data_IF_480681832715
#
_entry.id   IF_480681832715
#
_cell.length_a   1.000
_cell.length_b   1.000
_cell.length_c   1.000
_cell.angle_alpha   90.00
_cell.angle_beta   90.00
_cell.angle_gamma   90.00
#
_symmetry.space_group_name_H-M   'P 1'
#
loop_
_entity.id
_entity.type
_entity.pdbx_description
1 polymer ?
#
# COMPACT_ATOMS: atom_id res chain seq x y z
N UNK A 1 12.94 2.79 14.62
CA UNK A 1 12.61 1.77 15.36
C UNK A 1 13.48 2.35 16.61
N UNK A 2 14.36 3.48 16.77
CA UNK A 2 14.66 3.79 17.81
C UNK A 2 13.69 4.98 18.55
N UNK A 3 13.85 5.23 19.77
CA UNK A 3 13.08 6.39 20.38
C UNK A 3 13.87 7.50 20.74
N UNK A 4 13.44 8.32 21.32
CA UNK A 4 14.33 9.56 22.03
C UNK A 4 14.96 9.62 23.15
N UNK A 5 14.82 8.09 23.95
CA UNK A 5 15.50 7.50 25.09
C UNK A 5 16.37 6.82 24.89
N UNK A 6 17.60 6.88 24.64
CA UNK A 6 18.77 6.07 24.72
C UNK A 6 18.49 4.67 25.56
N UNK A 7 18.89 3.45 23.81
CA UNK A 7 18.41 1.86 24.33
C UNK A 7 17.60 1.55 24.93
N UNK A 8 16.16 2.55 24.26
CA UNK A 8 14.91 2.25 23.93
C UNK A 8 14.19 2.31 22.86
N UNK A 9 13.74 1.05 22.49
CA UNK A 9 13.29 1.07 21.46
C UNK A 9 11.45 0.81 21.15
N UNK A 10 10.37 1.19 20.50
CA UNK A 10 8.90 0.68 20.62
C UNK A 10 8.87 0.40 18.67
N UNK A 11 7.87 -0.95 18.46
CA UNK A 11 7.47 -0.92 17.18
C UNK A 11 5.73 -1.62 17.46
N UNK A 12 4.95 -1.58 16.48
CA UNK A 12 3.82 -2.53 16.45
C UNK A 12 2.74 -1.00 16.91
N UNK A 13 2.03 -1.36 17.58
CA UNK A 13 0.80 -0.70 17.59
C UNK A 13 1.13 0.75 18.23
N UNK A 14 1.81 0.87 18.56
CA UNK A 14 2.36 1.86 20.02
C UNK A 14 3.65 2.96 18.90
N UNK A 15 3.78 2.50 17.94
CA UNK A 15 5.36 3.05 16.83
C UNK A 15 4.52 3.75 16.05
N UNK A 16 4.85 5.00 15.37
CA UNK A 16 4.63 5.51 14.48
C UNK A 16 5.63 4.80 13.29
N UNK A 17 5.69 4.94 11.74
CA UNK A 17 6.32 4.70 10.96
C UNK A 17 5.64 5.45 9.82
N UNK A 18 6.80 5.81 8.87
CA UNK A 18 6.69 6.41 7.72
C UNK A 18 5.65 5.78 6.72
N UNK A 19 4.94 6.86 6.80
CA UNK A 19 3.65 5.87 5.55
C UNK A 19 3.87 6.69 4.32
N UNK A 20 4.12 6.20 3.23
CA UNK A 20 4.40 6.46 1.75
C UNK A 20 3.27 7.09 1.26
N UNK A 21 2.16 6.83 1.73
CA UNK A 21 1.32 6.91 0.72
C UNK A 21 1.06 8.78 1.38
N UNK A 22 0.92 9.27 2.45
CA UNK A 22 0.47 10.42 3.49
C UNK A 22 2.20 11.19 3.17
N UNK A 23 2.92 10.88 2.79
CA UNK A 23 4.60 11.26 3.48
C UNK A 23 4.88 11.39 4.74
N UNK A 24 4.07 11.40 5.01
CA UNK A 24 4.24 11.65 7.12
C UNK A 24 4.79 10.13 7.84
N UNK A 25 4.67 10.56 9.14
CA UNK A 25 4.81 9.09 10.51
C UNK A 25 3.97 9.21 10.77
N UNK A 26 3.10 8.33 10.66
CA UNK A 26 1.40 7.53 11.56
C UNK A 26 1.85 6.29 11.60
N UNK A 27 0.88 6.19 13.23
CA UNK A 27 0.28 5.04 13.68
C UNK A 27 -0.58 4.18 12.42
N UNK A 28 0.06 2.73 12.30
CA UNK A 28 -0.56 2.06 11.09
C UNK A 28 -1.08 0.79 11.96
N UNK A 29 -1.36 0.51 12.76
CA UNK A 29 -1.50 -0.72 13.53
C UNK A 29 -1.92 -1.96 12.32
N UNK A 30 -0.88 -2.21 12.09
CA UNK A 30 -1.07 -3.69 10.94
C UNK A 30 0.05 -4.53 11.60
N UNK A 31 -0.05 -6.14 11.33
CA UNK A 31 0.53 -7.10 11.36
C UNK A 31 1.94 -7.24 10.44
N UNK A 32 2.21 -6.41 9.16
CA UNK A 32 3.43 -6.36 8.37
C UNK A 32 4.11 -5.21 9.18
N UNK A 33 3.30 -3.97 9.86
CA UNK A 33 4.16 -3.19 10.25
C UNK A 33 4.85 -3.51 11.60
N UNK A 34 4.15 -4.17 12.43
CA UNK A 34 4.24 -4.88 13.55
C UNK A 34 5.60 -5.87 13.38
N UNK A 35 5.61 -6.59 12.31
CA UNK A 35 6.50 -7.82 11.88
C UNK A 35 7.62 -7.33 11.59
N UNK A 36 8.12 -5.86 10.95
CA UNK A 36 8.87 -5.51 10.16
C UNK A 36 9.47 -4.68 11.54
N UNK A 37 8.57 -3.67 11.82
CA UNK A 37 9.33 -3.17 13.04
C UNK A 37 9.94 -3.44 14.05
N UNK A 38 9.31 -5.22 14.42
CA UNK A 38 9.99 -5.36 15.35
C UNK A 38 11.57 -6.12 15.33
N UNK A 39 11.28 -6.77 13.99
CA UNK A 39 12.79 -6.71 13.26
C UNK A 39 14.35 -6.25 13.17
N UNK A 40 13.18 -4.44 12.81
CA UNK A 40 14.25 -3.59 12.77
C UNK A 40 14.53 -3.17 14.26
N UNK A 41 13.58 -2.95 14.77
CA UNK A 41 13.95 -2.68 16.27
C UNK A 41 14.94 -3.93 17.30
N UNK A 42 14.91 -5.37 16.79
CA UNK A 42 15.31 -6.47 17.43
C UNK A 42 17.51 -5.87 16.88
N UNK A 43 17.05 -5.58 15.29
CA UNK A 43 18.61 -5.65 14.52
C UNK A 43 19.34 -4.10 15.28
N UNK A 44 19.06 -2.65 15.51
CA UNK A 44 19.32 -1.73 16.34
C UNK A 44 19.20 -2.17 17.69
N UNK A 45 19.03 -2.99 18.54
CA UNK A 45 19.21 -3.56 19.76
C UNK A 45 20.85 -4.13 19.77
N UNK A 46 21.04 -5.15 18.67
CA UNK A 46 22.23 -5.45 18.82
C UNK A 46 23.08 -4.93 18.05
N UNK A 47 23.25 -3.43 17.83
CA UNK A 47 23.84 -2.78 17.30
C UNK A 47 24.28 -2.29 15.71
N UNK A 48 23.51 -3.46 14.70
CA UNK A 48 23.39 -3.44 13.75
C UNK A 48 21.69 -2.43 13.39
N UNK A 49 22.63 -0.88 12.32
CA UNK A 49 22.00 0.12 12.19
C UNK A 49 20.86 -0.20 11.35
N UNK A 50 19.67 -0.55 11.20
CA UNK A 50 18.49 -0.70 10.02
C UNK A 50 17.58 0.05 10.28
N UNK A 51 17.20 1.21 9.14
CA UNK A 51 15.45 2.06 9.02
C UNK A 51 14.73 1.05 8.30
N UNK A 52 13.40 1.88 9.32
CA UNK A 52 11.87 1.22 8.75
C UNK A 52 11.89 2.66 7.27
N UNK A 53 11.70 1.49 6.40
CA UNK A 53 11.70 1.93 4.88
C UNK A 53 10.67 2.83 4.31
N UNK A 54 9.50 1.87 4.45
CA UNK A 54 8.48 2.19 4.39
C UNK A 54 7.14 0.85 4.62
N UNK A 55 5.88 2.00 4.82
CA UNK A 55 4.89 1.24 5.67
C UNK A 55 3.36 2.20 4.88
N UNK A 56 2.42 2.02 4.68
CA UNK A 56 0.87 2.38 4.27
C UNK A 56 -0.18 1.54 5.14
N UNK A 57 -1.34 1.58 5.29
CA UNK A 57 -2.18 0.98 5.28
C UNK A 57 -2.66 0.08 4.20
N UNK A 58 -2.49 -1.28 4.80
CA UNK A 58 -3.15 -2.50 3.21
C UNK A 58 -3.56 -3.61 4.76
N UNK A 59 -4.82 -3.89 3.98
CA UNK A 59 -5.13 -5.26 4.52
C UNK A 59 -5.40 -6.13 4.13
N UNK A 60 -5.35 -7.47 3.73
CA UNK A 60 -6.02 -8.85 2.76
C UNK A 60 -6.46 -9.52 3.86
N UNK A 61 -7.89 -9.97 3.62
CA UNK A 61 -9.12 -10.05 4.15
C UNK A 61 -9.90 -10.94 3.40
N UNK A 62 -10.45 -12.29 3.77
CA UNK A 62 -11.29 -12.99 3.09
C UNK A 62 -13.05 -13.03 3.85
N UNK A 63 -14.05 -12.18 2.41
CA UNK A 63 -15.24 -11.69 3.22
C UNK A 63 -16.21 -12.20 2.60
N UNK A 64 -16.84 -13.86 2.84
CA UNK A 64 -18.02 -14.09 2.47
C UNK A 64 -17.58 -15.09 1.74
N UNK A 65 -15.67 -15.77 1.75
CA UNK A 65 -15.33 -16.61 0.57
C UNK A 65 -14.69 -15.61 -0.51
N UNK A 66 -14.97 -14.33 -0.67
CA UNK A 66 -14.47 -13.37 -1.67
C UNK A 66 -13.49 -13.09 -1.03
N UNK A 67 -11.72 -12.99 -1.60
CA UNK A 67 -10.79 -12.42 -1.23
C UNK A 67 -10.96 -10.89 -1.73
N UNK A 68 -10.35 -10.18 -0.83
CA UNK A 68 -9.98 -8.33 -1.01
C UNK A 68 -8.86 -8.38 -0.31
N UNK A 69 -8.49 -7.24 -0.94
CA UNK A 69 -7.10 -6.85 -0.73
C UNK A 69 -7.33 -5.19 -1.03
N UNK A 70 -7.04 -4.09 -0.13
CA UNK A 70 -6.73 -3.10 0.07
C UNK A 70 -5.81 -2.43 0.27
N UNK A 71 -5.43 -1.05 0.38
CA UNK A 71 -4.25 -0.44 0.48
C UNK A 71 -4.20 1.14 0.03
N UNK A 72 -3.32 1.89 0.83
CA UNK A 72 -3.85 3.10 1.03
C UNK A 72 -5.10 3.82 1.26
N UNK A 73 -5.67 4.78 0.66
CA UNK A 73 -6.58 5.73 0.84
C UNK A 73 -7.62 5.21 0.08
N UNK A 74 -8.86 4.99 1.03
CA UNK A 74 -10.29 4.68 0.18
C UNK A 74 -10.86 5.81 0.34
N UNK A 75 -11.32 6.40 -1.20
CA UNK A 75 -11.41 7.56 -1.12
C UNK A 75 -12.85 8.48 -0.60
N UNK A 76 -12.97 7.37 0.83
CA UNK A 76 -14.05 8.51 1.55
C UNK A 76 -13.58 9.31 2.71
N UNK A 77 -11.98 9.09 2.55
CA UNK A 77 -11.77 10.82 3.03
C UNK A 77 -11.89 12.06 2.10
N UNK A 78 -11.88 12.93 2.65
CA UNK A 78 -12.26 14.11 2.23
C UNK A 78 -10.28 14.23 1.76
N UNK A 79 -10.69 14.43 0.46
CA UNK A 79 -9.76 15.14 -0.91
C UNK A 79 -10.26 14.84 -2.04
N UNK A 80 -9.54 16.18 -3.14
CA UNK A 80 -9.45 15.88 -5.01
C UNK A 80 -8.85 14.70 -5.42
N UNK A 81 -9.50 13.90 -5.88
CA UNK A 81 -9.36 12.38 -5.98
C UNK A 81 -9.61 11.94 -7.22
N UNK A 82 -9.02 11.51 -7.98
CA UNK A 82 -9.72 10.69 -9.45
C UNK A 82 -9.97 9.30 -8.79
N UNK A 83 -10.65 8.83 -9.33
CA UNK A 83 -11.52 7.63 -8.60
C UNK A 83 -11.74 6.63 -9.86
N UNK A 84 -10.98 5.27 -10.36
CA UNK A 84 -10.88 4.48 -11.32
C UNK A 84 -11.83 3.19 -10.66
N UNK A 85 -12.89 2.84 -11.48
CA UNK A 85 -13.62 1.61 -10.98
C UNK A 85 -14.21 0.65 -11.79
N UNK A 86 -14.09 -0.75 -11.35
CA UNK A 86 -15.00 -1.45 -12.78
C UNK A 86 -15.27 -2.59 -11.44
N UNK A 87 -16.96 -2.84 -11.76
CA UNK A 87 -17.46 -3.75 -11.28
C UNK A 87 -17.92 -4.72 -12.15
N UNK A 88 -17.90 -6.06 -11.81
CA UNK A 88 -18.30 -7.34 -12.83
C UNK A 88 -19.13 -8.13 -11.82
N UNK A 89 -20.30 -7.72 -11.57
CA UNK A 89 -21.71 -8.45 -10.86
C UNK A 89 -21.38 -9.84 -10.62
N UNK A 90 -21.41 -10.62 -12.53
CA UNK A 90 -21.19 -12.13 -12.85
C UNK A 90 -20.09 -12.44 -12.27
N UNK A 91 -19.01 -12.10 -11.94
CA UNK A 91 -17.73 -12.26 -11.74
C UNK A 91 -17.05 -12.11 -10.41
N UNK A 92 -18.42 -11.36 -9.70
CA UNK A 92 -17.88 -10.90 -7.85
C UNK A 92 -16.86 -9.92 -8.17
N UNK A 93 -16.51 -9.38 -9.34
CA UNK A 93 -15.06 -8.64 -9.53
C UNK A 93 -15.46 -7.24 -9.31
N UNK A 94 -14.41 -6.38 -8.12
CA UNK A 94 -14.92 -5.04 -7.92
C UNK A 94 -13.15 -5.02 -7.83
N UNK A 95 -13.37 -3.70 -8.89
CA UNK A 95 -11.57 -2.66 -8.62
C UNK A 95 -11.62 -1.52 -8.82
N UNK A 96 -11.26 -0.85 -7.61
CA UNK A 96 -11.34 0.52 -7.33
C UNK A 96 -9.65 1.20 -7.04
N UNK A 97 -9.47 2.08 -7.91
CA UNK A 97 -7.74 2.60 -7.71
C UNK A 97 -8.36 4.02 -7.52
N UNK A 98 -7.42 4.96 -6.52
CA UNK A 98 -7.87 6.00 -6.08
C UNK A 98 -6.19 6.75 -6.71
N UNK A 99 -6.63 7.64 -7.11
CA UNK A 99 -5.03 8.56 -7.90
C UNK A 99 -5.45 9.69 -7.23
N UNK A 100 -3.99 10.86 -7.14
CA UNK A 100 -4.04 11.69 -6.92
C UNK A 100 -2.27 12.57 -7.61
N UNK A 101 -3.03 13.74 -8.80
CA UNK A 101 -1.73 13.72 -9.42
C UNK A 101 -1.20 12.76 -10.17
N UNK A 102 -2.16 12.61 -11.08
CA UNK A 102 -1.58 10.84 -11.68
C UNK A 102 -0.31 9.70 -11.06
N UNK A 103 -0.71 9.83 -9.73
CA UNK A 103 0.11 8.68 -8.85
C UNK A 103 -1.10 7.75 -8.00
N UNK A 104 -0.59 7.09 -7.80
CA UNK A 104 -1.63 5.72 -7.04
C UNK A 104 -1.47 5.75 -5.73
N UNK A 105 -2.41 6.07 -4.89
CA UNK A 105 -2.47 6.21 -3.74
C UNK A 105 -3.59 5.60 -2.95
N UNK A 106 -4.24 4.35 -3.52
CA UNK A 106 -5.01 3.94 -2.96
C UNK A 106 -5.60 2.93 -3.94
N UNK A 107 -5.60 1.35 -3.48
CA UNK A 107 -6.63 0.32 -4.11
C UNK A 107 -7.96 -0.26 -3.28
N UNK A 108 -8.43 -0.97 -3.88
CA UNK A 108 -9.36 -1.80 -2.89
C UNK A 108 -10.12 -3.18 -4.37
N UNK A 109 -9.50 -4.28 -4.12
CA UNK A 109 -9.50 -5.49 -5.04
C UNK A 109 -10.27 -6.42 -4.72
N UNK A 110 -11.71 -7.08 -5.68
CA UNK A 110 -12.41 -7.86 -4.70
C UNK A 110 -12.33 -8.96 -5.76
N UNK A 111 -11.91 -10.36 -5.42
CA UNK A 111 -12.20 -11.87 -6.22
C UNK A 111 -10.64 -11.71 -7.46
N UNK A 112 -10.33 -10.59 -7.39
CA UNK A 112 -8.85 -10.52 -8.87
C UNK A 112 -8.43 -9.58 -7.97
N UNK A 113 -7.50 -10.72 -6.98
CA UNK A 113 -5.92 -10.15 -6.42
C UNK A 113 -4.68 -10.21 -6.36
N UNK A 114 -4.53 -11.39 -7.96
CA UNK A 114 -2.97 -11.95 -8.01
C UNK A 114 -2.29 -10.63 -8.17
N UNK A 115 -2.44 -10.08 -9.27
CA UNK A 115 -1.69 -8.39 -9.26
C UNK A 115 -1.30 -7.59 -8.66
N UNK A 116 -2.02 -7.73 -7.31
CA UNK A 116 -2.08 -6.63 -6.18
C UNK A 116 -0.24 -6.10 -5.79
N UNK A 117 0.33 -7.03 -6.10
CA UNK A 117 1.84 -6.59 -5.68
C UNK A 117 2.46 -5.36 -6.67
N UNK A 118 1.64 -5.59 -8.18
CA UNK A 118 2.01 -4.67 -9.38
C UNK A 118 1.94 -3.28 -8.77
N UNK A 119 0.46 -2.97 -8.43
CA UNK A 119 -0.44 -1.76 -7.83
C UNK A 119 0.22 -1.09 -6.87
N UNK A 120 0.89 -2.16 -5.91
CA UNK A 120 1.08 -1.78 -4.38
C UNK A 120 2.98 -0.97 -5.15
N UNK A 121 3.52 -1.94 -5.91
CA UNK A 121 4.97 -1.63 -6.49
C UNK A 121 4.81 0.00 -7.35
N UNK A 122 3.61 0.21 -8.05
CA UNK A 122 2.96 1.41 -8.35
C UNK A 122 2.92 2.45 -7.06
N UNK A 123 2.32 2.34 -6.48
CA UNK A 123 2.00 3.43 -5.50
C UNK A 123 3.76 4.06 -4.33
N UNK A 124 4.18 2.52 -4.06
CA UNK A 124 5.33 3.07 -3.57
C UNK A 124 6.65 3.73 -3.96
N UNK A 125 6.49 3.97 -5.36
CA UNK A 125 7.65 4.24 -6.34
C UNK A 125 7.14 5.41 -6.56
N UNK A 126 5.56 5.94 -6.32
CA UNK A 126 4.69 7.29 -6.99
C UNK A 126 4.85 7.36 -8.21
N UNK A 127 4.62 5.88 -8.80
CA UNK A 127 5.12 6.19 -10.14
C UNK A 127 4.04 6.86 -11.36
N UNK A 128 3.72 7.71 -11.74
CA UNK A 128 3.14 8.42 -12.83
C UNK A 128 2.11 7.60 -13.63
N UNK A 129 1.46 7.54 -13.73
CA UNK A 129 0.55 6.33 -14.25
C UNK A 129 -0.01 7.10 -15.74
N UNK A 130 -0.44 8.34 -15.99
CA UNK A 130 -1.12 8.93 -16.96
C UNK A 130 -0.73 8.11 -18.32
N UNK A 131 0.29 7.51 -18.69
CA UNK A 131 0.40 7.06 -20.20
C UNK A 131 -0.56 5.78 -20.13
N UNK A 132 -0.83 5.31 -18.87
CA UNK A 132 -1.49 3.58 -19.42
C UNK A 132 -2.35 3.55 -18.01
N UNK A 133 -3.27 5.40 -18.18
CA UNK A 133 -4.01 5.26 -16.72
C UNK A 133 -5.60 4.34 -16.93
N UNK A 134 -5.50 4.18 -17.93
CA UNK A 134 -6.61 3.26 -18.76
C UNK A 134 -7.04 2.01 -18.33
N UNK A 135 -5.35 1.56 -18.51
CA UNK A 135 -5.22 0.40 -18.80
C UNK A 135 -4.99 -0.51 -17.13
N UNK A 136 -5.17 0.43 -16.70
CA UNK A 136 -4.67 -0.09 -14.65
C UNK A 136 -6.36 -0.80 -14.61
N UNK A 137 -7.43 -0.72 -14.84
CA UNK A 137 -8.47 -1.00 -14.99
C UNK A 137 -8.88 -2.25 -15.63
N UNK A 138 -7.86 -2.65 -16.61
CA UNK A 138 -7.89 -3.78 -17.49
C UNK A 138 -7.79 -5.22 -16.56
N UNK A 139 -8.31 -6.44 -17.22
CA UNK A 139 -8.51 -7.31 -16.77
C UNK A 139 -6.53 -8.24 -16.35
N UNK A 140 -6.17 -7.71 -17.68
CA UNK A 140 -5.25 -8.16 -17.78
C UNK A 140 -3.68 -7.64 -17.94
N UNK A 141 -3.94 -6.10 -16.83
CA UNK A 141 -3.03 -5.49 -16.58
C UNK A 141 -2.12 -6.03 -16.03
N UNK A 142 -0.54 -5.86 -16.51
CA UNK A 142 0.77 -6.54 -15.91
C UNK A 142 1.99 -5.56 -16.21
N UNK A 143 2.98 -6.52 -16.04
CA UNK A 143 4.71 -5.87 -16.37
C UNK A 143 4.48 -5.56 -17.69
N UNK A 144 4.10 -5.83 -18.63
CA UNK A 144 3.94 -5.13 -20.29
C UNK A 144 3.13 -4.17 -20.44
N UNK A 145 2.12 -3.55 -19.44
CA UNK A 145 1.60 -2.53 -19.49
C UNK A 145 2.35 -1.59 -19.16
N UNK A 146 3.44 -1.82 -18.62
CA UNK A 146 4.77 -0.32 -18.04
C UNK A 146 5.63 -0.34 -18.93
N UNK A 147 5.41 0.94 -18.84
CA UNK A 147 6.74 1.36 -19.47
C UNK A 147 8.30 1.20 -19.12
N UNK A 148 8.86 1.18 -20.49
CA UNK A 148 10.69 0.74 -19.97
C UNK A 148 11.33 1.73 -19.41
N UNK A 149 11.62 1.01 -18.25
CA UNK A 149 12.44 2.35 -17.38
C UNK A 149 13.70 2.39 -17.75
N UNK A 150 13.76 4.22 -17.98
CA UNK A 150 14.75 4.73 -18.56
C UNK A 150 15.35 4.79 -17.42
#
# INVERSE_FOLDING_TARGET
MRTSVKDVYACGDCAEVYDFVHDDFRLTPLWPTAYVGGRIAGFNMCGVVKEYKWGTNMSSMHFFGLPVITAGISANDEGDYEILKVVDEKKKIYKKIVLRDNRMIGMIFMNKIDRAGIFLGLMRNGTDVSSFKEELLSDDFGLINLPERK
#
